data_IF_798990261687
#
_entry.id   IF_798990261687
#
_cell.length_a   1.000
_cell.length_b   1.000
_cell.length_c   1.000
_cell.angle_alpha   90.00
_cell.angle_beta   90.00
_cell.angle_gamma   90.00
#
_symmetry.space_group_name_H-M   'P 1'
#
loop_
_entity.id
_entity.type
_entity.pdbx_description
1 polymer ?
#
# COMPACT_ATOMS: atom_id res chain seq x y z
N UNK A 1 4.57 6.48 8.73
CA UNK A 1 3.07 6.47 8.51
C UNK A 1 2.84 6.61 6.78
N UNK A 2 1.72 5.56 6.84
CA UNK A 2 1.55 5.38 4.72
C UNK A 2 0.83 6.47 4.39
N UNK A 3 1.55 7.72 3.89
CA UNK A 3 1.09 8.85 2.95
C UNK A 3 -0.16 9.49 3.42
N UNK A 4 -0.86 9.38 4.41
CA UNK A 4 -2.35 9.84 4.83
C UNK A 4 -3.58 9.93 3.59
N UNK A 5 -3.39 8.65 2.97
CA UNK A 5 -4.65 8.34 2.03
C UNK A 5 -4.07 9.23 0.87
N UNK A 6 -3.20 10.10 0.82
CA UNK A 6 -3.09 10.98 -0.53
C UNK A 6 -2.05 9.82 -1.56
N UNK A 7 -2.30 9.83 -2.85
CA UNK A 7 -2.12 8.80 -3.60
C UNK A 7 -1.01 9.48 -4.06
N UNK A 8 -0.59 10.76 -3.93
CA UNK A 8 0.91 11.06 -4.55
C UNK A 8 1.99 11.11 -3.49
N UNK A 9 1.58 10.80 -1.82
CA UNK A 9 2.25 10.64 -1.18
C UNK A 9 2.65 8.89 -0.91
N UNK A 10 2.31 8.14 -1.77
CA UNK A 10 1.69 6.72 -1.91
C UNK A 10 2.74 5.86 -1.91
N UNK A 11 3.31 4.85 -1.35
CA UNK A 11 4.72 4.20 -1.06
C UNK A 11 4.64 3.00 -2.41
N UNK A 12 5.25 3.86 -3.69
CA UNK A 12 5.54 2.14 -4.81
C UNK A 12 5.71 0.78 -4.30
N UNK A 13 4.94 0.31 -5.07
CA UNK A 13 5.35 -1.56 -4.50
C UNK A 13 6.25 -2.12 -5.71
N UNK A 14 7.48 -2.58 -5.47
CA UNK A 14 8.10 -3.34 -6.45
C UNK A 14 7.36 -4.83 -7.06
N UNK A 15 6.89 -4.93 -8.40
CA UNK A 15 6.57 -6.25 -9.06
C UNK A 15 7.66 -7.12 -9.27
N UNK A 16 7.23 -8.50 -8.49
CA UNK A 16 8.02 -9.65 -9.39
C UNK A 16 7.66 -10.32 -10.03
N UNK A 17 8.29 -11.53 -10.65
CA UNK A 17 7.70 -12.13 -11.94
C UNK A 17 6.87 -13.40 -11.17
N UNK A 18 6.81 -13.36 -9.73
CA UNK A 18 5.77 -14.16 -9.38
C UNK A 18 4.58 -13.70 -8.84
N UNK A 19 4.35 -12.75 -9.71
CA UNK A 19 3.09 -11.94 -9.88
C UNK A 19 2.99 -11.28 -8.30
N UNK A 20 3.52 -10.91 -7.37
CA UNK A 20 3.85 -10.46 -6.18
C UNK A 20 4.25 -9.14 -6.25
N UNK A 21 2.88 -8.07 -5.64
CA UNK A 21 3.55 -6.90 -5.33
C UNK A 21 4.14 -6.55 -3.58
N UNK A 22 4.91 -6.66 -3.46
CA UNK A 22 5.74 -5.93 -2.33
C UNK A 22 6.71 -5.00 -2.24
N UNK A 23 6.77 -4.31 -1.05
CA UNK A 23 7.87 -3.68 -0.65
C UNK A 23 8.06 -3.78 0.65
N UNK A 24 9.49 -3.14 1.19
CA UNK A 24 10.00 -3.56 2.55
C UNK A 24 9.98 -2.34 3.12
N UNK A 25 9.25 -1.79 4.39
CA UNK A 25 8.74 -0.91 4.89
C UNK A 25 9.58 -1.24 6.42
N UNK A 26 10.27 -0.55 7.03
CA UNK A 26 10.77 -0.15 8.46
C UNK A 26 9.57 0.16 9.38
N UNK A 27 8.45 -1.01 9.53
CA UNK A 27 7.56 -0.63 10.43
C UNK A 27 7.46 -0.86 12.24
N UNK A 28 7.29 0.43 12.76
CA UNK A 28 7.21 0.45 14.51
C UNK A 28 6.82 -0.86 14.86
N UNK A 29 7.24 -1.18 15.85
CA UNK A 29 6.76 -2.48 16.85
C UNK A 29 5.09 -2.18 17.25
N UNK A 30 4.09 -3.22 17.36
CA UNK A 30 2.87 -2.65 17.56
C UNK A 30 1.89 -1.86 16.62
N UNK A 31 2.39 -1.29 15.70
CA UNK A 31 1.17 -0.60 14.16
C UNK A 31 0.03 -1.04 13.96
N UNK A 32 -0.65 -0.51 14.26
CA UNK A 32 -2.22 -0.84 13.80
C UNK A 32 -1.86 0.06 12.16
N UNK A 33 -2.44 -0.05 11.13
CA UNK A 33 -2.41 0.79 10.14
C UNK A 33 -3.09 0.02 9.50
N UNK A 34 -4.33 1.63 8.87
CA UNK A 34 -5.39 1.54 7.55
C UNK A 34 -4.71 1.37 6.19
N UNK A 35 -4.66 0.59 5.47
CA UNK A 35 -4.42 0.92 4.08
C UNK A 35 -5.58 0.49 2.96
N UNK A 36 -5.09 0.87 1.76
CA UNK A 36 -5.72 0.40 0.55
C UNK A 36 -4.95 0.35 -0.30
N UNK A 37 -4.37 -0.06 -1.85
CA UNK A 37 -3.67 -0.19 -2.57
C UNK A 37 -4.70 0.32 -3.76
N UNK A 38 -3.49 1.51 -4.17
CA UNK A 38 -3.89 2.22 -5.75
C UNK A 38 -2.83 1.27 -7.11
N UNK A 39 -3.60 1.10 -7.82
CA UNK A 39 -2.85 0.73 -9.53
C UNK A 39 -3.16 2.51 -10.20
N UNK A 40 -1.84 2.67 -10.06
CA UNK A 40 -1.55 3.94 -11.21
C UNK A 40 -1.09 3.72 -12.44
N UNK A 41 -1.67 3.95 -13.42
CA UNK A 41 -1.96 3.41 -14.28
C UNK A 41 -0.78 4.46 -14.87
N UNK A 42 -0.25 4.50 -16.52
CA UNK A 42 0.70 5.11 -17.28
C UNK A 42 0.07 6.32 -17.92
N UNK A 43 -1.20 6.15 -17.80
CA UNK A 43 -2.04 7.19 -18.05
C UNK A 43 -2.66 8.15 -16.86
N UNK A 44 -1.53 8.48 -16.16
CA UNK A 44 -2.15 9.27 -14.47
C UNK A 44 -3.05 8.73 -14.13
N UNK A 45 -4.18 7.74 -14.55
CA UNK A 45 -5.46 7.08 -13.78
C UNK A 45 -5.20 6.51 -12.79
N UNK A 46 -5.72 6.56 -11.95
CA UNK A 46 -5.74 5.98 -10.47
C UNK A 46 -6.61 4.83 -10.10
N UNK A 47 -6.74 4.22 -9.94
CA UNK A 47 -7.15 2.84 -9.95
C UNK A 47 -7.74 2.37 -8.03
N UNK A 48 -8.57 2.24 -7.28
CA UNK A 48 -8.51 2.06 -6.30
C UNK A 48 -9.25 0.57 -5.98
N UNK A 49 -8.48 -0.04 -5.53
CA UNK A 49 -8.72 -1.58 -5.03
C UNK A 49 -10.41 -1.66 -4.60
N UNK A 50 -11.18 -2.62 -5.09
CA UNK A 50 -12.56 -2.82 -4.97
C UNK A 50 -12.73 -2.89 -3.03
N UNK A 51 -13.80 -2.75 -2.62
CA UNK A 51 -14.52 -2.86 -1.47
C UNK A 51 -13.75 -2.62 0.10
N UNK A 52 -13.32 -2.89 1.27
CA UNK A 52 -13.36 -2.37 2.58
C UNK A 52 -12.22 -2.17 2.69
N UNK A 53 -11.70 -1.24 3.11
CA UNK A 53 -10.19 -0.49 3.97
C UNK A 53 -9.85 -2.06 4.38
N UNK A 54 -8.48 -2.42 4.30
CA UNK A 54 -7.22 -3.25 4.79
C UNK A 54 -6.72 -3.12 6.21
N UNK A 55 -6.98 -3.30 7.02
CA UNK A 55 -6.29 -3.37 8.30
C UNK A 55 -4.81 -4.18 8.43
N UNK A 56 -3.57 -3.55 8.52
CA UNK A 56 -2.74 -4.29 9.26
C UNK A 56 -2.32 -4.31 10.49
N UNK A 57 -1.81 -5.18 11.41
CA UNK A 57 -0.88 -4.70 12.26
C UNK A 57 0.24 -5.87 12.30
N UNK A 58 0.83 -4.95 13.06
CA UNK A 58 2.52 -5.77 13.55
C UNK A 58 2.34 -6.33 14.31
N UNK A 59 2.77 -7.80 14.38
CA UNK A 59 2.87 -8.55 16.26
C UNK A 59 4.40 -8.51 16.13
N UNK A 60 4.85 -8.37 17.31
CA UNK A 60 6.26 -8.58 17.68
C UNK A 60 6.24 -10.14 17.28
#
# INVERSE_FOLDING_TARGET
MVGLWDPSSAIPLNWSEDHTWSVDLDACVNLTMRHRFILKRSTREIVWQPGPDRTFKTWC
#
